data_IF_338559873767
#
_entry.id   IF_338559873767
#
_cell.length_a   1.000
_cell.length_b   1.000
_cell.length_c   1.000
_cell.angle_alpha   90.00
_cell.angle_beta   90.00
_cell.angle_gamma   90.00
#
_symmetry.space_group_name_H-M   'P 1'
#
loop_
_entity.id
_entity.type
_entity.pdbx_description
1 polymer ?
#
# COMPACT_ATOMS: atom_id res chain seq x y z
N UNK A 1 13.16 1.40 -8.82
CA UNK A 1 13.41 0.92 -10.05
C UNK A 1 15.01 1.08 -10.44
N UNK A 2 15.54 1.83 -8.94
CA UNK A 2 17.55 1.82 -8.52
C UNK A 2 18.26 0.52 -8.86
N UNK A 3 17.44 -0.87 -8.40
CA UNK A 3 18.41 -1.93 -8.30
C UNK A 3 18.41 -2.57 -9.96
N UNK A 4 17.06 -1.93 -10.51
CA UNK A 4 17.32 -3.05 -11.98
C UNK A 4 18.13 -1.73 -12.66
N UNK A 5 18.46 -0.86 -12.68
CA UNK A 5 19.89 -0.11 -13.23
C UNK A 5 21.24 -0.59 -12.74
N UNK A 6 21.17 -0.86 -11.08
CA UNK A 6 22.45 -1.19 -11.17
C UNK A 6 22.88 -2.66 -11.13
N UNK A 7 21.86 -3.88 -11.52
CA UNK A 7 22.20 -5.41 -12.37
C UNK A 7 22.88 -4.65 -13.20
N UNK A 8 22.50 -3.93 -14.47
CA UNK A 8 22.76 -3.50 -15.90
C UNK A 8 24.10 -2.87 -15.97
N UNK A 9 24.73 -2.74 -14.74
CA UNK A 9 26.19 -2.13 -14.29
C UNK A 9 27.39 -3.16 -14.17
N UNK A 10 26.77 -4.18 -13.83
CA UNK A 10 27.85 -5.56 -13.30
C UNK A 10 28.65 -6.27 -14.79
N UNK A 11 29.28 -6.65 -14.83
CA UNK A 11 29.86 -7.50 -15.42
C UNK A 11 29.71 -8.87 -16.27
N UNK A 12 28.82 -9.45 -15.24
CA UNK A 12 27.59 -10.69 -16.29
C UNK A 12 26.66 -10.72 -15.31
N UNK A 13 26.03 -11.29 -16.33
CA UNK A 13 24.80 -11.10 -15.80
C UNK A 13 24.14 -12.39 -15.36
N UNK A 14 23.06 -11.88 -13.90
CA UNK A 14 23.13 -12.44 -12.70
C UNK A 14 21.22 -12.20 -12.45
N UNK A 15 20.79 -13.25 -12.08
CA UNK A 15 19.46 -12.73 -11.06
C UNK A 15 19.76 -12.77 -9.55
N UNK A 16 18.79 -11.60 -9.34
CA UNK A 16 18.77 -10.80 -8.09
C UNK A 16 17.47 -11.03 -7.33
N UNK A 17 17.27 -11.29 -6.31
CA UNK A 17 15.84 -11.32 -5.33
C UNK A 17 15.91 -9.16 -5.34
N UNK A 18 15.20 -8.92 -5.02
CA UNK A 18 14.86 -7.26 -4.78
C UNK A 18 13.59 -6.94 -3.67
N UNK A 19 13.97 -6.97 -2.47
CA UNK A 19 12.64 -7.17 -1.41
C UNK A 19 13.18 -6.31 -0.12
N UNK A 20 12.12 -6.02 0.52
CA UNK A 20 12.40 -5.21 1.86
C UNK A 20 12.96 -6.00 3.25
N UNK A 21 12.81 -7.49 2.80
CA UNK A 21 12.85 -8.52 4.04
C UNK A 21 11.89 -8.36 5.26
N UNK A 22 10.66 -7.62 4.69
CA UNK A 22 9.61 -7.32 5.97
C UNK A 22 8.29 -7.34 5.14
N UNK A 23 7.30 -7.90 5.73
CA UNK A 23 5.88 -8.60 5.65
C UNK A 23 5.29 -7.39 6.20
N UNK A 24 4.28 -7.21 5.95
CA UNK A 24 3.29 -6.59 6.49
C UNK A 24 1.51 -7.14 6.31
N UNK A 25 0.35 -7.11 6.90
CA UNK A 25 -1.23 -7.50 6.32
C UNK A 25 -1.17 -6.35 5.74
N UNK A 26 -2.59 -6.87 4.85
CA UNK A 26 -3.44 -5.86 4.68
C UNK A 26 -4.24 -4.88 5.65
N UNK A 27 -4.34 -5.92 6.77
CA UNK A 27 -5.25 -4.58 7.92
C UNK A 27 -4.03 -4.00 8.60
N UNK A 28 -2.94 -3.71 8.71
CA UNK A 28 -1.66 -3.13 9.13
C UNK A 28 -1.27 -2.11 8.18
N UNK A 29 -1.83 -2.36 6.75
CA UNK A 29 -1.46 -0.96 5.31
C UNK A 29 -2.81 -0.27 5.65
N UNK A 30 -4.32 -0.92 6.14
CA UNK A 30 -5.04 -0.09 5.92
C UNK A 30 -5.29 1.08 6.98
N UNK A 31 -4.93 0.62 8.35
CA UNK A 31 -4.92 1.05 9.45
C UNK A 31 -3.49 2.10 9.74
N UNK A 32 -2.50 1.89 9.01
CA UNK A 32 -1.47 3.16 8.68
C UNK A 32 -2.00 4.05 7.79
N UNK A 33 -3.14 3.67 7.07
CA UNK A 33 -3.22 4.89 5.77
C UNK A 33 -4.92 5.46 6.83
N UNK A 34 -5.08 4.91 7.37
CA UNK A 34 -6.64 5.84 8.34
C UNK A 34 -5.87 6.70 9.29
N UNK A 35 -4.61 6.46 9.93
CA UNK A 35 -3.76 7.05 11.12
C UNK A 35 -3.30 8.14 10.46
N UNK A 36 -3.13 7.86 9.04
CA UNK A 36 -2.40 9.22 7.85
C UNK A 36 -3.45 10.16 7.76
N UNK A 37 -5.00 9.48 7.49
CA UNK A 37 -6.16 10.78 7.39
C UNK A 37 -6.89 11.03 8.29
N UNK A 38 -5.87 10.81 9.61
CA UNK A 38 -6.50 11.14 11.47
C UNK A 38 -7.80 10.56 11.76
N UNK A 39 -7.70 9.22 11.02
CA UNK A 39 -8.99 8.01 11.06
C UNK A 39 -7.93 6.39 12.46
N UNK A 40 -8.64 7.18 13.42
CA UNK A 40 -8.75 5.68 14.06
C UNK A 40 -9.47 4.67 14.09
N UNK A 41 -8.35 3.35 13.25
CA UNK A 41 -9.53 2.51 13.07
C UNK A 41 -9.58 1.26 13.79
N UNK A 42 -10.83 0.80 14.46
CA UNK A 42 -11.13 -0.23 15.31
C UNK A 42 -11.70 -1.44 14.54
N UNK A 43 -10.91 -2.50 14.75
CA UNK A 43 -11.30 -3.76 14.31
C UNK A 43 -12.05 -4.64 14.67
N UNK A 44 -13.41 -4.69 14.40
CA UNK A 44 -14.34 -5.83 15.28
C UNK A 44 -15.16 -6.50 14.18
N UNK A 45 -15.60 -8.04 14.77
CA UNK A 45 -15.56 -9.28 13.85
C UNK A 45 -14.00 -10.26 13.39
N UNK A 46 -14.94 -11.30 12.70
CA UNK A 46 -14.11 -12.18 12.43
C UNK A 46 -14.36 -12.34 10.85
N UNK A 47 -12.91 -13.07 10.09
CA UNK A 47 -13.31 -13.81 8.87
C UNK A 47 -13.88 -12.65 7.89
N UNK A 48 -15.17 -12.97 6.85
CA UNK A 48 -16.58 -12.61 5.74
C UNK A 48 -17.17 -10.94 7.10
N UNK A 49 -17.41 -11.78 8.25
CA UNK A 49 -17.91 -10.43 9.30
C UNK A 49 -16.88 -9.59 9.75
N UNK A 50 -15.89 -9.64 9.61
CA UNK A 50 -14.59 -8.47 9.95
C UNK A 50 -14.95 -7.01 9.75
N UNK A 51 -15.28 -6.35 10.65
CA UNK A 51 -15.21 -4.65 10.04
C UNK A 51 -14.26 -3.59 10.65
N UNK A 52 -13.80 -2.67 9.87
CA UNK A 52 -13.44 -1.63 10.16
C UNK A 52 -13.77 -0.51 10.59
N UNK A 53 -13.97 0.12 11.63
CA UNK A 53 -14.92 0.83 12.44
C UNK A 53 -14.26 2.61 12.22
N UNK A 54 -14.38 3.98 12.27
CA UNK A 54 -14.15 4.70 12.92
C UNK A 54 -14.52 5.20 13.87
N UNK A 55 -13.88 6.16 14.66
CA UNK A 55 -14.03 6.35 16.06
C UNK A 55 -15.65 7.18 16.53
N UNK A 56 -16.69 7.05 15.30
CA UNK A 56 -17.66 6.92 15.93
C UNK A 56 -18.60 5.92 15.70
N UNK A 57 -18.17 5.15 15.82
CA UNK A 57 -18.41 3.20 15.43
C UNK A 57 -19.26 3.38 13.78
N UNK A 58 -18.91 4.46 13.15
CA UNK A 58 -18.99 3.64 11.84
C UNK A 58 -18.41 3.09 10.85
N UNK A 59 -18.99 2.15 10.10
CA UNK A 59 -18.00 0.76 9.80
C UNK A 59 -17.28 1.77 8.30
N UNK A 60 -16.30 1.75 7.93
CA UNK A 60 -15.73 2.75 6.78
C UNK A 60 -14.55 1.41 6.14
N UNK A 61 -14.53 0.00 6.53
CA UNK A 61 -13.85 -1.09 6.00
C UNK A 61 -15.10 -2.39 6.41
N UNK A 62 -15.11 -2.95 5.09
CA UNK A 62 -15.93 -4.61 5.20
C UNK A 62 -15.22 -5.53 4.02
N UNK A 63 -15.22 -6.61 4.34
CA UNK A 63 -14.97 -7.99 3.66
C UNK A 63 -15.49 -8.14 2.24
N UNK A 64 -15.59 -8.04 1.13
CA UNK A 64 -16.18 -9.03 0.43
C UNK A 64 -15.70 -9.65 -0.16
N UNK A 65 -16.30 -11.38 -0.26
CA UNK A 65 -15.22 -12.25 -0.57
C UNK A 65 -15.43 -12.58 -2.30
N UNK A 66 -15.95 -11.28 -3.26
CA UNK A 66 -16.10 -11.41 -4.33
C UNK A 66 -14.35 -10.87 -4.62
N UNK A 67 -14.03 -10.44 -3.74
CA UNK A 67 -12.23 -9.62 -3.90
C UNK A 67 -11.15 -11.17 -3.77
N UNK A 68 -11.83 -12.16 -3.03
CA UNK A 68 -10.91 -13.36 -2.55
C UNK A 68 -10.39 -14.26 -4.36
N UNK A 69 -9.04 -14.89 -4.34
CA UNK A 69 -9.08 -15.28 -5.44
C UNK A 69 -9.04 -16.97 -5.14
N UNK A 70 -9.29 -17.80 -6.07
CA UNK A 70 -9.31 -19.39 -5.85
C UNK A 70 -7.74 -19.85 -5.23
N UNK A 71 -6.90 -19.21 -6.04
CA UNK A 71 -5.67 -19.58 -5.50
C UNK A 71 -5.03 -18.62 -4.56
N UNK A 72 -5.31 -18.49 -3.25
CA UNK A 72 -4.50 -17.24 -2.42
C UNK A 72 -2.67 -17.55 -2.45
N UNK A 73 -1.88 -16.45 -2.52
CA UNK A 73 -0.51 -16.75 -2.21
C UNK A 73 -0.49 -15.69 -0.91
N UNK A 74 -0.62 -16.54 0.15
CA UNK A 74 -0.74 -15.94 1.66
C UNK A 74 0.56 -15.65 2.52
N UNK A 75 1.63 -15.68 1.91
CA UNK A 75 2.73 -15.04 2.43
C UNK A 75 3.55 -14.74 0.98
N UNK A 76 4.63 -13.83 1.04
CA UNK A 76 5.50 -13.24 0.11
C UNK A 76 6.56 -13.07 0.76
N UNK A 77 7.22 -13.46 1.18
CA UNK A 77 8.76 -12.94 2.14
C UNK A 77 10.07 -13.05 1.30
N UNK A 78 10.45 -11.70 0.88
CA UNK A 78 11.71 -11.95 -0.11
C UNK A 78 13.22 -11.69 0.75
N UNK A 79 14.75 -12.70 0.70
CA UNK A 79 15.76 -12.40 0.96
C UNK A 79 16.65 -11.91 -0.21
N UNK A 80 16.88 -10.41 -0.04
CA UNK A 80 17.56 -9.53 -0.98
C UNK A 80 19.13 -9.69 -0.14
N UNK A 81 19.63 -10.41 -0.06
CA UNK A 81 20.88 -10.38 1.18
C UNK A 81 21.86 -10.31 -0.31
N UNK A 82 22.02 -11.37 -1.19
CA UNK A 82 22.40 -11.18 -2.25
C UNK A 82 22.34 -9.80 -3.17
N UNK A 83 21.53 -9.30 -3.10
CA UNK A 83 20.97 -8.01 -3.84
C UNK A 83 22.65 -6.82 -3.08
N UNK A 84 22.16 -6.86 -1.25
CA UNK A 84 22.97 -5.95 -0.64
C UNK A 84 24.32 -6.35 -0.77
N UNK A 85 24.62 -7.52 -0.92
CA UNK A 85 26.23 -8.01 -0.74
C UNK A 85 27.17 -7.60 -2.22
N UNK A 86 25.99 -7.70 -3.81
CA UNK A 86 27.22 -8.07 -4.65
C UNK A 86 26.55 -6.73 -5.81
N UNK A 87 25.16 -5.62 -5.19
CA UNK A 87 24.90 -4.19 -5.90
C UNK A 87 25.10 -2.99 -4.73
N UNK A 88 25.18 -3.79 -3.27
CA UNK A 88 25.32 -2.58 -2.52
C UNK A 88 23.94 -2.02 -2.57
N UNK A 89 22.64 -2.78 -2.75
CA UNK A 89 21.40 -2.24 -2.79
C UNK A 89 20.65 -2.27 -1.71
N UNK A 90 19.64 -1.58 -1.49
CA UNK A 90 19.36 -1.96 0.14
C UNK A 90 17.76 -0.61 -0.14
N UNK A 91 16.71 -0.83 0.17
CA UNK A 91 15.74 -0.46 0.10
C UNK A 91 15.62 0.94 1.24
N UNK A 92 15.32 2.00 0.80
CA UNK A 92 15.58 3.55 1.20
C UNK A 92 14.37 4.26 1.90
N UNK A 93 13.14 4.01 1.08
CA UNK A 93 11.96 3.60 1.64
C UNK A 93 11.36 2.85 2.61
N UNK A 94 10.55 3.30 4.02
CA UNK A 94 9.94 2.20 5.15
C UNK A 94 8.81 1.85 4.31
N UNK A 95 7.97 0.78 4.83
CA UNK A 95 6.51 0.66 4.45
C UNK A 95 5.57 1.92 4.95
N UNK A 96 5.77 2.49 6.33
CA UNK A 96 5.18 3.41 7.20
C UNK A 96 4.81 4.88 5.87
N UNK A 97 6.50 5.07 5.41
CA UNK A 97 6.64 6.32 4.36
C UNK A 97 6.18 6.15 2.95
N UNK A 98 6.39 4.97 3.22
CA UNK A 98 5.32 4.32 1.33
C UNK A 98 4.12 4.72 1.46
N UNK A 99 3.62 4.14 2.98
CA UNK A 99 1.75 4.21 3.01
C UNK A 99 1.54 5.90 3.02
N UNK A 100 2.05 6.63 3.62
CA UNK A 100 2.13 8.07 3.68
C UNK A 100 2.09 8.80 2.80
N UNK A 101 3.18 8.27 1.71
CA UNK A 101 3.29 9.23 0.74
C UNK A 101 2.34 9.20 -0.83
N UNK A 102 1.40 7.82 -0.73
CA UNK A 102 0.44 7.22 -1.27
C UNK A 102 -0.90 8.21 -0.66
N UNK A 103 -1.21 7.93 0.44
CA UNK A 103 -2.17 8.62 1.08
C UNK A 103 -2.28 10.02 1.03
N UNK A 104 -0.89 10.56 0.91
CA UNK A 104 -1.05 11.93 0.82
C UNK A 104 -1.48 12.56 -0.46
N UNK A 105 -1.03 11.69 -1.58
CA UNK A 105 -1.14 11.79 -2.81
C UNK A 105 -2.88 12.25 -3.63
N UNK A 106 -3.22 10.56 -2.79
CA UNK A 106 -4.41 10.77 -3.17
C UNK A 106 -5.41 11.48 -2.66
N UNK A 107 -5.37 12.16 -1.31
CA UNK A 107 -6.08 13.28 -0.63
C UNK A 107 -5.59 14.19 -1.29
N UNK A 108 -4.68 14.81 -1.84
CA UNK A 108 -4.48 15.99 -2.61
C UNK A 108 -5.36 15.91 -4.25
N UNK A 109 -5.27 14.71 -4.56
CA UNK A 109 -6.20 14.20 -5.55
C UNK A 109 -7.63 14.76 -5.58
N UNK A 110 -7.92 14.18 -4.26
CA UNK A 110 -9.34 14.43 -4.11
C UNK A 110 -9.75 15.55 -3.72
N UNK A 111 -9.08 16.26 -3.22
CA UNK A 111 -8.88 18.03 -2.90
C UNK A 111 -9.44 19.01 -3.63
N UNK A 112 -8.57 18.52 -4.74
CA UNK A 112 -8.39 19.57 -6.08
C UNK A 112 -9.96 19.05 -6.81
N UNK A 113 -10.12 17.73 -6.97
CA UNK A 113 -11.54 17.63 -7.31
C UNK A 113 -12.79 18.12 -6.69
N UNK A 114 -12.88 17.84 -5.14
CA UNK A 114 -13.79 18.54 -4.28
C UNK A 114 -13.71 20.31 -4.85
N UNK A 115 -12.58 20.88 -5.21
CA UNK A 115 -12.35 22.22 -5.14
C UNK A 115 -13.30 22.67 -6.61
N UNK A 116 -12.94 21.65 -7.91
CA UNK A 116 -14.04 21.67 -8.94
C UNK A 116 -15.25 21.72 -8.71
N UNK A 117 -15.50 20.56 -7.79
CA UNK A 117 -16.76 20.97 -7.98
C UNK A 117 -17.65 21.52 -7.12
N UNK A 118 -17.24 22.50 -6.09
CA UNK A 118 -17.30 23.36 -5.26
C UNK A 118 -18.11 25.10 -5.94
N UNK A 119 -16.97 24.54 -7.19
CA UNK A 119 -16.70 25.93 -8.17
C UNK A 119 -17.82 25.71 -9.03
N UNK A 120 -18.60 24.81 -9.61
CA UNK A 120 -19.66 24.00 -10.65
C UNK A 120 -19.30 23.52 -11.54
N UNK A 121 -18.04 23.13 -11.96
CA UNK A 121 -17.49 21.81 -13.02
C UNK A 121 -17.66 21.07 -12.73
N UNK A 122 -17.83 19.95 -13.40
CA UNK A 122 -18.13 18.33 -14.03
C UNK A 122 -17.03 18.00 -13.50
N UNK A 123 -16.65 16.85 -12.28
CA UNK A 123 -15.47 16.05 -12.19
C UNK A 123 -15.69 14.78 -12.66
N UNK A 124 -15.13 14.39 -14.19
CA UNK A 124 -15.27 12.88 -13.77
C UNK A 124 -14.16 11.60 -13.03
N UNK A 125 -15.68 11.37 -12.10
CA UNK A 125 -14.43 10.13 -11.36
C UNK A 125 -14.30 9.04 -11.70
N UNK A 126 -13.13 8.46 -11.15
CA UNK A 126 -12.30 7.74 -12.36
C UNK A 126 -13.41 6.33 -12.00
N UNK A 127 -13.86 6.44 -11.26
CA UNK A 127 -14.94 4.74 -10.79
C UNK A 127 -15.76 4.14 -11.31
N UNK A 128 -16.08 5.06 -12.77
CA UNK A 128 -17.35 4.66 -13.71
C UNK A 128 -16.79 3.90 -14.97
#
# INVERSE_FOLDING_TARGET
VEAMWLMLQQDEPEDFVVATGVQHSVREFVTIAGKELGIDISWQGEGLDETGCDPSGRPIVRVDPRYFRPSEVETLLGDATKAKQKLGWEPKTSFAELVTEMVREDLKSAERDQLVKRHGYQVHEQFE
#
